data_IF_953337997929
#
_entry.id   IF_953337997929
#
_cell.length_a   1.000
_cell.length_b   1.000
_cell.length_c   1.000
_cell.angle_alpha   90.00
_cell.angle_beta   90.00
_cell.angle_gamma   90.00
#
_symmetry.space_group_name_H-M   'P 1'
#
loop_
_entity.id
_entity.type
_entity.pdbx_description
1 polymer ?
#
# COMPACT_ATOMS: atom_id res chain seq x y z
N UNK A 1 18.90 -10.10 7.51
CA UNK A 1 17.24 -9.83 6.99
C UNK A 1 17.20 -9.38 5.65
N UNK A 2 16.12 -10.47 4.72
CA UNK A 2 16.07 -10.13 3.61
C UNK A 2 14.62 -10.11 3.55
N UNK A 3 14.02 -8.66 2.80
CA UNK A 3 12.39 -8.66 2.64
C UNK A 3 12.24 -8.69 1.06
N UNK A 4 11.57 -9.10 0.71
CA UNK A 4 11.15 -9.51 -0.96
C UNK A 4 9.16 -9.23 -1.16
N UNK A 5 9.14 -8.56 -2.27
CA UNK A 5 7.97 -8.62 -2.98
C UNK A 5 8.09 -9.34 -3.92
N UNK A 6 7.29 -10.26 -4.12
CA UNK A 6 7.20 -11.27 -5.14
C UNK A 6 6.04 -10.77 -6.21
N UNK A 7 6.22 -10.21 -7.36
CA UNK A 7 5.04 -10.22 -7.80
C UNK A 7 4.59 -10.57 -9.23
N UNK A 8 3.60 -11.15 -9.39
CA UNK A 8 2.81 -12.47 -10.14
C UNK A 8 1.71 -12.19 -10.83
N UNK A 9 1.76 -12.30 -11.89
CA UNK A 9 0.68 -12.45 -12.70
C UNK A 9 0.17 -13.56 -13.32
N UNK A 10 -1.28 -14.13 -12.75
CA UNK A 10 -1.62 -15.52 -13.54
C UNK A 10 -2.18 -14.97 -14.53
N UNK A 11 -3.06 -16.58 -15.40
CA UNK A 11 -4.07 -16.65 -16.25
C UNK A 11 -5.24 -16.24 -15.54
N UNK A 12 -6.09 -15.39 -16.24
CA UNK A 12 -7.19 -15.44 -16.03
C UNK A 12 -8.23 -16.98 -16.26
N UNK A 13 -8.90 -17.20 -14.69
CA UNK A 13 -9.69 -18.22 -14.15
C UNK A 13 -8.67 -19.82 -13.85
N UNK A 14 -7.54 -18.86 -13.14
CA UNK A 14 -6.72 -19.94 -12.79
C UNK A 14 -6.28 -19.58 -10.82
N UNK A 15 -7.10 -18.24 -10.67
CA UNK A 15 -6.70 -17.39 -10.05
C UNK A 15 -6.86 -18.48 -8.25
N UNK A 16 -7.77 -19.32 -8.52
CA UNK A 16 -8.41 -20.29 -6.71
C UNK A 16 -7.26 -21.09 -6.53
N UNK A 17 -6.72 -21.87 -7.94
CA UNK A 17 -5.83 -22.62 -8.00
C UNK A 17 -4.14 -22.28 -7.42
N UNK A 18 -4.28 -20.90 -8.02
CA UNK A 18 -2.80 -20.29 -7.25
C UNK A 18 -3.02 -20.13 -5.96
N UNK A 19 -4.15 -19.46 -5.79
CA UNK A 19 -4.59 -18.82 -4.17
C UNK A 19 -4.14 -20.65 -3.02
N UNK A 20 -4.31 -21.43 -3.82
CA UNK A 20 -4.27 -22.62 -2.98
C UNK A 20 -2.75 -23.14 -2.77
N UNK A 21 -2.48 -23.33 -3.86
CA UNK A 21 -1.13 -23.38 -4.20
C UNK A 21 -0.36 -22.79 -3.14
N UNK A 22 -0.48 -20.97 -3.78
CA UNK A 22 0.62 -19.76 -2.49
C UNK A 22 -0.17 -20.52 -0.86
N UNK A 23 -1.18 -20.12 -0.32
CA UNK A 23 -1.12 -21.11 0.88
C UNK A 23 -0.42 -21.62 1.47
N UNK A 24 -0.93 -22.86 0.69
CA UNK A 24 -0.13 -24.29 1.10
C UNK A 24 2.10 -24.02 1.17
N UNK A 25 2.00 -23.41 0.04
CA UNK A 25 3.96 -22.75 0.35
C UNK A 25 4.01 -21.88 1.38
N UNK A 26 3.21 -21.00 1.87
CA UNK A 26 3.31 -19.94 2.62
C UNK A 26 2.96 -20.59 4.39
N UNK A 27 1.97 -21.68 4.51
CA UNK A 27 1.71 -22.60 5.61
C UNK A 27 3.03 -23.55 6.52
N UNK A 28 3.66 -23.53 4.81
CA UNK A 28 4.83 -24.50 5.18
C UNK A 28 6.00 -23.62 5.14
N UNK A 29 6.13 -22.44 4.85
CA UNK A 29 7.00 -21.74 4.42
C UNK A 29 7.50 -20.85 6.12
N UNK A 30 6.56 -20.36 6.55
CA UNK A 30 6.18 -20.03 8.45
C UNK A 30 6.94 -20.82 9.22
N UNK A 31 6.71 -22.14 8.84
CA UNK A 31 7.69 -22.76 9.59
C UNK A 31 8.97 -23.46 9.53
N UNK A 32 10.03 -22.47 8.33
CA UNK A 32 10.81 -22.31 8.48
C UNK A 32 11.66 -21.67 9.25
N UNK A 33 13.48 -22.48 10.20
CA UNK A 33 13.30 -21.23 10.80
C UNK A 33 13.95 -20.14 11.01
N UNK A 34 14.33 -19.53 9.19
CA UNK A 34 14.78 -18.45 8.54
C UNK A 34 13.99 -17.50 7.98
N UNK A 35 12.38 -17.65 7.94
CA UNK A 35 11.03 -17.35 7.66
C UNK A 35 11.04 -16.55 9.08
N UNK A 36 10.72 -15.31 8.82
CA UNK A 36 9.87 -14.72 9.91
C UNK A 36 8.34 -14.31 9.33
N UNK A 37 8.12 -14.15 7.81
CA UNK A 37 6.65 -13.54 8.23
C UNK A 37 6.66 -14.05 6.50
N UNK A 38 5.39 -14.78 6.13
CA UNK A 38 5.15 -15.19 4.82
C UNK A 38 3.74 -14.64 4.03
N UNK A 39 2.83 -13.78 3.37
CA UNK A 39 2.10 -13.41 3.51
C UNK A 39 1.99 -13.49 1.51
N UNK A 40 0.42 -13.93 1.58
CA UNK A 40 -0.54 -13.92 0.05
C UNK A 40 -1.03 -12.92 -0.23
N UNK A 41 -1.18 -12.14 -0.60
CA UNK A 41 -1.69 -10.90 -0.83
C UNK A 41 -2.24 -11.00 -2.44
N UNK A 42 -3.55 -10.74 -2.77
CA UNK A 42 -4.41 -10.23 -4.25
C UNK A 42 -3.95 -8.59 -3.79
N UNK A 43 -3.18 -8.21 -5.41
CA UNK A 43 -3.66 -6.56 -5.54
C UNK A 43 -4.54 -5.88 -5.62
N UNK A 44 -4.79 -5.12 -4.95
CA UNK A 44 -6.06 -4.03 -4.92
C UNK A 44 -6.32 -3.13 -6.06
N UNK A 45 -7.01 -2.23 -6.10
CA UNK A 45 -7.37 -1.23 -7.41
C UNK A 45 -6.83 -0.31 -7.77
N UNK A 46 -5.72 -0.03 -6.96
CA UNK A 46 -4.39 0.78 -6.81
C UNK A 46 -3.12 0.53 -7.75
N UNK A 47 -2.47 -0.55 -7.51
CA UNK A 47 -1.53 -1.58 -7.80
C UNK A 47 -1.15 -1.12 -9.72
N UNK A 48 -2.24 -0.56 -10.35
CA UNK A 48 -1.40 -0.02 -11.69
C UNK A 48 -0.87 1.09 -12.00
N UNK A 49 -0.49 1.71 -10.48
CA UNK A 49 0.51 2.99 -11.53
C UNK A 49 2.26 2.29 -11.09
N UNK A 50 2.61 1.32 -11.84
CA UNK A 50 3.65 1.49 -12.80
C UNK A 50 4.03 3.21 -13.36
N UNK A 51 4.62 4.14 -12.57
CA UNK A 51 4.79 5.13 -12.54
C UNK A 51 3.42 6.30 -12.29
N UNK A 52 3.79 7.62 -11.50
CA UNK A 52 2.70 9.07 -11.37
C UNK A 52 1.24 8.48 -10.33
N UNK A 53 2.08 8.15 -9.23
CA UNK A 53 1.40 9.18 -8.26
C UNK A 53 1.53 8.99 -6.59
N UNK A 54 2.33 9.31 -6.28
CA UNK A 54 2.90 9.88 -5.03
C UNK A 54 2.40 11.53 -4.64
N UNK A 55 0.98 11.25 -5.10
CA UNK A 55 0.34 12.77 -4.64
C UNK A 55 -0.99 12.75 -4.19
N UNK A 56 -0.87 11.76 -2.92
CA UNK A 56 -2.13 11.83 -2.13
C UNK A 56 -1.62 11.59 -0.45
N UNK A 57 -0.89 12.27 -0.29
CA UNK A 57 -0.65 12.49 1.45
C UNK A 57 0.48 13.58 1.67
N UNK A 58 0.18 14.82 1.31
CA UNK A 58 0.37 16.11 2.04
C UNK A 58 -0.43 17.60 1.32
N UNK A 59 -1.48 17.25 2.28
CA UNK A 59 -2.81 18.23 2.24
C UNK A 59 -3.71 18.90 2.60
N UNK A 60 -3.38 18.37 4.31
CA UNK A 60 -4.15 18.84 5.32
C UNK A 60 -3.57 19.61 6.69
N UNK A 61 -2.61 20.03 6.23
CA UNK A 61 -1.90 21.15 7.12
C UNK A 61 -1.33 22.51 6.55
N UNK A 62 -1.93 23.57 6.61
CA UNK A 62 -1.76 25.16 6.98
C UNK A 62 -2.60 25.87 6.24
N UNK A 63 -3.43 26.67 7.46
CA UNK A 63 -3.32 28.22 7.38
C UNK A 63 -4.28 28.37 9.00
N UNK A 64 -3.44 28.90 9.85
CA UNK A 64 -3.66 30.04 10.40
C UNK A 64 -4.84 30.09 12.07
N UNK A 65 -4.49 30.57 12.71
CA UNK A 65 -3.33 31.88 13.32
C UNK A 65 -3.27 31.77 15.08
N UNK A 66 -2.53 32.17 14.90
CA UNK A 66 -2.45 32.22 16.64
C UNK A 66 -2.92 33.39 17.39
N UNK A 67 -3.42 32.13 18.62
CA UNK A 67 -4.22 33.29 19.61
C UNK A 67 -3.27 33.74 21.06
N UNK A 68 -2.40 34.01 21.29
CA UNK A 68 -2.10 34.70 22.30
C UNK A 68 -2.47 35.85 22.49
N UNK A 69 -3.19 35.97 24.69
CA UNK A 69 -3.47 37.30 24.84
C UNK A 69 -2.48 38.06 25.35
N UNK A 70 -3.24 39.85 24.86
CA UNK A 70 -2.78 40.69 25.70
C UNK A 70 -1.11 41.58 25.51
N UNK A 71 -1.23 42.42 25.18
CA UNK A 71 -1.37 43.68 25.85
C UNK A 71 -0.92 44.97 24.80
N UNK A 72 -1.68 46.22 24.89
CA UNK A 72 -1.56 47.28 24.53
C UNK A 72 -0.77 48.51 23.38
N UNK A 73 -2.03 49.08 23.19
CA UNK A 73 -2.17 50.85 22.63
C UNK A 73 -2.12 50.86 21.07
N UNK A 74 -2.90 51.49 20.31
CA UNK A 74 -2.96 52.18 18.68
C UNK A 74 -3.41 53.56 19.59
N UNK A 75 -2.78 54.77 18.95
CA UNK A 75 -3.36 55.91 18.83
C UNK A 75 -4.08 56.39 17.80
N UNK A 76 -5.30 56.84 18.49
CA UNK A 76 -6.53 57.39 17.57
C UNK A 76 -6.40 57.85 16.25
N UNK A 77 -6.93 57.73 15.31
CA UNK A 77 -7.51 58.73 14.42
C UNK A 77 -9.08 58.36 13.83
N UNK A 78 -10.09 59.00 13.68
CA UNK A 78 -11.41 58.57 13.40
C UNK A 78 -11.88 58.19 12.16
N UNK A 79 -13.06 57.46 12.54
CA UNK A 79 -13.29 56.30 11.70
C UNK A 79 -14.00 57.10 10.19
N UNK A 80 -13.28 56.83 8.86
CA UNK A 80 -14.18 57.51 7.35
C UNK A 80 -15.56 56.51 6.95
N UNK A 81 -16.79 56.98 7.13
CA UNK A 81 -17.48 56.02 7.09
C UNK A 81 -17.40 55.15 5.42
N UNK A 82 -17.33 54.30 5.34
CA UNK A 82 -17.25 53.70 3.82
C UNK A 82 -18.70 53.02 4.08
N UNK A 83 -19.89 53.10 2.81
CA UNK A 83 -20.69 52.65 2.43
C UNK A 83 -20.78 51.13 2.10
N UNK A 84 -20.87 50.11 2.96
CA UNK A 84 -21.61 48.52 2.60
C UNK A 84 -21.90 48.75 1.35
N UNK A 85 -21.85 47.92 0.42
CA UNK A 85 -22.39 47.67 -0.45
C UNK A 85 -23.36 46.07 -0.80
N UNK A 86 -24.34 46.35 -1.01
CA UNK A 86 -25.30 45.34 -0.80
C UNK A 86 -24.90 43.73 -1.11
N UNK A 87 -25.07 42.83 -0.42
CA UNK A 87 -24.88 41.64 -0.83
C UNK A 87 -25.66 41.28 -1.71
N UNK A 88 -25.53 40.83 -2.78
CA UNK A 88 -26.06 39.96 -4.00
C UNK A 88 -25.89 38.55 -3.74
N UNK A 89 -27.60 37.74 -3.45
CA UNK A 89 -27.43 36.74 -3.21
C UNK A 89 -26.75 35.55 -4.42
N UNK A 90 -25.61 35.09 -4.18
CA UNK A 90 -25.03 34.39 -5.05
C UNK A 90 -25.90 33.01 -5.51
N UNK A 91 -26.47 33.32 -6.55
CA UNK A 91 -27.24 32.09 -7.01
C UNK A 91 -26.05 31.39 -8.23
N UNK A 92 -25.31 31.36 -8.17
CA UNK A 92 -24.51 30.21 -8.83
C UNK A 92 -24.85 28.90 -8.05
N UNK A 93 -25.63 27.84 -8.27
CA UNK A 93 -25.67 26.84 -8.26
C UNK A 93 -24.01 26.94 -8.68
N UNK A 94 -23.50 25.73 -7.87
CA UNK A 94 -22.32 25.15 -8.27
C UNK A 94 -22.43 23.80 -8.95
N UNK A 95 -22.33 24.01 -9.65
CA UNK A 95 -22.07 22.65 -11.03
C UNK A 95 -20.47 22.52 -10.60
N UNK A 96 -20.82 21.85 -9.49
CA UNK A 96 -19.34 21.18 -9.23
C UNK A 96 -19.35 19.80 -10.26
N UNK A 97 -18.21 19.88 -10.77
CA UNK A 97 -18.35 18.90 -11.94
C UNK A 97 -18.56 17.59 -11.01
N UNK A 98 -19.23 16.44 -11.59
CA UNK A 98 -18.95 15.32 -11.10
C UNK A 98 -18.14 14.61 -12.13
N UNK A 99 -17.11 14.71 -11.53
CA UNK A 99 -15.96 14.04 -12.33
C UNK A 99 -15.01 13.28 -10.87
N UNK A 100 -16.10 13.04 -10.13
CA UNK A 100 -15.69 11.76 -9.05
C UNK A 100 -16.08 10.74 -9.74
N UNK A 101 -16.27 10.73 -11.42
CA UNK A 101 -16.13 9.27 -12.10
C UNK A 101 -15.08 9.24 -12.13
N UNK A 102 -14.22 8.34 -11.13
CA UNK A 102 -13.09 7.19 -11.08
C UNK A 102 -14.11 6.02 -11.00
N UNK A 103 -14.58 5.83 -12.52
CA UNK A 103 -14.70 3.86 -12.50
C UNK A 103 -13.86 3.24 -11.53
N UNK A 104 -14.28 1.96 -10.87
CA UNK A 104 -13.80 1.54 -10.06
C UNK A 104 -13.04 1.07 -11.16
N UNK A 105 -11.48 1.48 -10.59
CA UNK A 105 -10.31 0.34 -11.49
C UNK A 105 -10.57 -1.11 -11.12
N UNK A 106 -11.26 -1.71 -12.17
CA UNK A 106 -11.60 -3.42 -11.63
C UNK A 106 -10.23 -3.96 -11.17
N UNK A 107 -10.38 -4.03 -9.91
CA UNK A 107 -9.31 -4.73 -9.32
C UNK A 107 -9.00 -6.11 -10.37
N UNK A 108 -7.01 -6.13 -10.88
CA UNK A 108 -7.28 -7.06 -11.59
C UNK A 108 -6.86 -8.08 -10.68
N UNK A 109 -7.89 -8.90 -10.29
CA UNK A 109 -7.89 -10.10 -9.57
C UNK A 109 -6.69 -11.53 -10.26
N UNK A 110 -5.81 -11.25 -10.77
CA UNK A 110 -4.99 -12.39 -11.59
C UNK A 110 -4.11 -11.74 -10.75
N UNK A 111 -3.54 -10.75 -10.39
CA UNK A 111 -2.59 -9.96 -9.66
C UNK A 111 -2.30 -10.18 -8.48
N UNK A 112 -0.86 -10.93 -8.18
CA UNK A 112 -0.61 -11.36 -6.74
C UNK A 112 0.78 -10.66 -6.35
N UNK A 113 0.30 -10.39 -4.95
CA UNK A 113 1.92 -10.14 -4.40
C UNK A 113 2.32 -11.14 -3.32
N UNK A 114 3.49 -11.69 -3.03
CA UNK A 114 3.68 -12.79 -1.96
C UNK A 114 4.90 -11.73 -1.32
N UNK A 115 5.25 -11.61 -0.12
CA UNK A 115 5.80 -10.95 1.04
C UNK A 115 6.60 -12.08 1.42
N UNK A 116 7.81 -11.58 1.52
CA UNK A 116 8.41 -12.96 1.95
C UNK A 116 9.31 -12.06 2.63
N UNK A 117 9.83 -12.11 4.28
CA UNK A 117 11.05 -11.80 5.03
C UNK A 117 11.46 -12.95 5.93
N UNK A 118 12.73 -13.18 5.50
CA UNK A 118 13.83 -13.69 6.39
C UNK A 118 14.60 -13.14 6.95
N UNK A 119 15.16 -14.02 8.36
CA UNK A 119 16.05 -12.99 9.39
C UNK A 119 17.39 -13.02 8.84
N UNK A 120 17.88 -13.41 7.57
CA UNK A 120 19.20 -13.63 7.06
C UNK A 120 19.00 -13.23 5.97
N UNK A 121 20.41 -12.91 4.93
CA UNK A 121 20.14 -12.76 3.43
C UNK A 121 20.21 -14.08 2.39
N UNK A 122 20.35 -15.13 3.31
CA UNK A 122 20.62 -16.55 2.98
C UNK A 122 19.40 -17.32 2.43
N UNK A 123 18.12 -16.93 3.43
CA UNK A 123 16.80 -17.30 3.22
C UNK A 123 16.16 -17.70 2.42
N UNK A 124 16.17 -16.71 1.34
CA UNK A 124 15.60 -16.69 0.28
C UNK A 124 16.30 -18.19 -0.46
N UNK A 125 17.17 -18.08 -0.94
CA UNK A 125 18.27 -19.44 -1.15
C UNK A 125 17.91 -20.81 -0.49
N UNK A 126 17.68 -21.06 0.73
CA UNK A 126 17.37 -22.15 1.67
C UNK A 126 16.27 -22.10 1.43
N UNK A 127 15.01 -21.56 1.24
CA UNK A 127 13.53 -21.47 0.61
C UNK A 127 13.70 -22.13 -0.35
N UNK A 128 14.19 -21.76 -1.46
CA UNK A 128 14.03 -22.19 -2.78
C UNK A 128 14.47 -24.01 -2.94
N UNK A 129 15.30 -24.51 -1.75
CA UNK A 129 16.27 -25.75 -2.15
C UNK A 129 14.72 -26.42 -1.33
N UNK A 130 13.81 -26.23 -0.71
CA UNK A 130 13.02 -26.83 -0.06
C UNK A 130 11.84 -27.93 -0.58
N UNK A 131 11.54 -29.01 -0.23
CA UNK A 131 10.43 -29.78 -1.13
C UNK A 131 9.20 -29.09 -1.26
N UNK A 132 8.74 -28.06 -0.34
CA UNK A 132 7.00 -27.53 -0.75
C UNK A 132 7.54 -26.21 -1.44
N UNK A 133 8.43 -25.43 -1.67
CA UNK A 133 8.93 -24.55 -2.81
C UNK A 133 9.26 -25.30 -4.33
N UNK A 134 9.59 -26.71 -4.48
CA UNK A 134 9.82 -26.82 -5.46
C UNK A 134 8.55 -27.61 -6.04
N UNK A 135 7.88 -28.06 -5.06
CA UNK A 135 6.14 -28.43 -5.01
C UNK A 135 5.53 -27.49 -5.64
N UNK A 136 5.49 -26.61 -4.95
CA UNK A 136 4.88 -25.11 -5.30
C UNK A 136 5.40 -24.35 -6.70
N UNK A 137 6.37 -24.18 -7.50
CA UNK A 137 7.29 -23.71 -8.21
C UNK A 137 6.62 -24.46 -9.43
N UNK A 138 6.44 -25.97 -9.58
CA UNK A 138 6.16 -27.22 -10.61
C UNK A 138 4.67 -26.81 -10.50
N UNK A 139 4.03 -26.77 -9.82
CA UNK A 139 2.17 -26.36 -9.48
C UNK A 139 2.12 -25.15 -10.53
N UNK A 140 2.92 -23.91 -10.13
CA UNK A 140 2.08 -22.78 -10.41
C UNK A 140 3.17 -22.17 -11.88
N UNK A 141 3.59 -23.32 -12.42
CA UNK A 141 4.79 -22.92 -13.97
C UNK A 141 3.91 -22.76 -14.75
N UNK A 142 2.85 -23.26 -15.00
CA UNK A 142 1.49 -22.95 -16.14
C UNK A 142 1.01 -22.15 -15.74
N UNK A 143 0.27 -21.35 -15.10
CA UNK A 143 -0.37 -20.53 -14.35
C UNK A 143 0.00 -19.23 -14.58
N UNK A 144 1.06 -18.93 -14.65
CA UNK A 144 1.72 -17.64 -15.25
C UNK A 144 1.05 -16.92 -16.39
N UNK A 145 0.69 -16.60 -16.55
CA UNK A 145 0.38 -15.39 -17.79
C UNK A 145 2.08 -14.23 -18.28
N UNK A 146 2.51 -14.16 -16.89
CA UNK A 146 4.06 -13.53 -17.22
C UNK A 146 4.80 -14.03 -16.36
N UNK A 147 6.27 -14.08 -16.36
CA UNK A 147 7.69 -14.06 -15.64
C UNK A 147 7.28 -13.26 -14.30
N UNK A 148 7.38 -14.51 -13.20
CA UNK A 148 7.26 -13.51 -11.69
C UNK A 148 8.33 -12.36 -11.65
N UNK A 149 8.68 -11.61 -10.96
CA UNK A 149 8.94 -10.71 -10.66
C UNK A 149 9.54 -10.27 -9.18
N UNK A 150 11.00 -10.02 -8.62
CA UNK A 150 10.76 -9.68 -7.17
C UNK A 150 11.33 -8.32 -7.11
N UNK A 151 11.02 -7.80 -6.24
CA UNK A 151 11.71 -6.38 -5.40
C UNK A 151 11.87 -6.45 -4.28
N UNK A 152 13.52 -5.80 -3.60
CA UNK A 152 13.93 -6.49 -2.02
C UNK A 152 13.73 -5.00 -1.37
N UNK A 153 13.33 -4.57 -0.19
CA UNK A 153 13.16 -3.81 0.30
C UNK A 153 14.23 -3.94 1.67
N UNK A 154 14.54 -2.61 2.30
CA UNK A 154 14.91 -2.47 3.45
C UNK A 154 13.95 -2.04 4.60
N UNK A 155 14.58 -2.47 5.69
CA UNK A 155 13.26 -2.11 7.02
C UNK A 155 13.40 -0.80 7.06
N UNK A 156 12.42 0.10 8.16
CA UNK A 156 12.97 1.34 8.78
C UNK A 156 11.58 0.84 9.82
N UNK A 157 10.82 -0.03 9.71
CA UNK A 157 10.44 0.07 11.09
C UNK A 157 9.53 -1.48 10.87
N UNK A 158 9.17 -2.65 11.81
CA UNK A 158 9.84 -2.82 12.67
C UNK A 158 11.84 -2.75 12.37
N UNK A 159 12.36 -2.45 13.19
CA UNK A 159 13.72 -2.63 13.33
C UNK A 159 14.48 -3.92 13.70
N UNK A 160 13.94 -4.28 15.08
CA UNK A 160 13.84 -5.36 15.15
C UNK A 160 13.56 -6.77 14.82
N UNK A 161 14.59 -8.24 14.62
CA UNK A 161 14.49 -8.98 13.69
C UNK A 161 12.89 -9.78 14.11
N UNK A 162 12.84 -9.68 15.74
CA UNK A 162 11.83 -10.98 16.30
C UNK A 162 10.61 -10.08 16.26
N UNK A 163 10.21 -8.85 16.18
CA UNK A 163 9.41 -8.27 15.89
C UNK A 163 8.59 -8.37 14.28
N UNK A 164 9.36 -8.77 13.66
CA UNK A 164 8.36 -9.22 12.64
C UNK A 164 7.62 -10.76 12.35
N UNK A 165 8.07 -11.71 13.55
CA UNK A 165 8.35 -12.90 13.03
C UNK A 165 6.15 -13.17 13.58
N UNK A 166 5.70 -13.55 12.57
CA UNK A 166 3.97 -14.40 12.67
C UNK A 166 4.03 -14.94 13.83
N UNK A 167 3.31 -14.79 14.51
CA UNK A 167 2.44 -15.33 15.58
C UNK A 167 1.61 -16.20 15.06
N UNK A 168 2.41 -17.55 14.73
CA UNK A 168 1.12 -18.25 14.43
C UNK A 168 0.23 -18.64 15.56
N UNK A 169 -0.67 -18.80 15.74
CA UNK A 169 -1.92 -18.68 16.82
C UNK A 169 -1.91 -19.95 17.71
N UNK A 170 -1.55 -19.53 18.40
CA UNK A 170 -1.16 -20.92 19.77
C UNK A 170 -2.75 -21.18 20.46
#
# INVERSE_FOLDING_TARGET
MHIAHVHVHVKPGMEDEFVDACVANAASSVLEPDNLRFDVLRSGAFYHLDHLALDFYTSRRLFLSAHHPSLLSIPTHAPRRLSTPPLTPFNSTPTFVASYGRSPSEEDPTRFVLIEIYATAEGPAAHKKTPHYAEWRTTVEDMMASPRSARTFRPVFPTEVDEWKMALWA
#
